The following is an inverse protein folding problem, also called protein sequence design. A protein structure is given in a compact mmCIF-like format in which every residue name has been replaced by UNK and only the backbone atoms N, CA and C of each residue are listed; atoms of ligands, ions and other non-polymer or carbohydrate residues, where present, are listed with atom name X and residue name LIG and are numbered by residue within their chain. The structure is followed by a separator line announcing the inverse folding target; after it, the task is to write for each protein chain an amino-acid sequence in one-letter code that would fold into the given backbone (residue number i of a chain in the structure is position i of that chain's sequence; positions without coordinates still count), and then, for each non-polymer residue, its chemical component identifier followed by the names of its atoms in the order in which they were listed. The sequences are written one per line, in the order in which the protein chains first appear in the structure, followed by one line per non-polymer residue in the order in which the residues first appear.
data_IF_880866031799
#
_entry.id   IF_880866031799
#
_cell.length_a   1.000
_cell.length_b   1.000
_cell.length_c   1.000
_cell.angle_alpha   90.00
_cell.angle_beta   90.00
_cell.angle_gamma   90.00
#
_symmetry.space_group_name_H-M   'P 1'
#
loop_
_entity.id
_entity.type
_entity.pdbx_description
1 polymer ?
#
# COMPACT_ATOMS: atom_id res chain seq x y z
N UNK A 1 -6.03 -7.71 -25.75
CA UNK A 1 -7.78 -7.39 -26.94
C UNK A 1 -8.60 -6.66 -25.99
N UNK A 2 -9.48 -5.65 -25.86
CA UNK A 2 -10.39 -5.28 -25.30
C UNK A 2 -11.44 -6.55 -25.31
N UNK A 3 -12.10 -6.57 -23.90
CA UNK A 3 -13.27 -7.68 -23.80
C UNK A 3 -14.60 -7.02 -24.54
N UNK A 4 -15.23 -7.98 -24.93
CA UNK A 4 -16.80 -7.56 -25.58
C UNK A 4 -17.15 -7.44 -24.47
N UNK A 5 -17.80 -6.16 -23.96
CA UNK A 5 -18.58 -5.41 -23.16
C UNK A 5 -19.71 -5.63 -23.07
N UNK A 6 -20.28 -5.16 -24.43
CA UNK A 6 -21.56 -5.35 -24.87
C UNK A 6 -22.44 -6.73 -24.64
N UNK A 7 -21.92 -7.56 -24.77
CA UNK A 7 -22.31 -9.09 -24.57
C UNK A 7 -22.24 -9.64 -23.09
N UNK A 8 -21.49 -8.48 -22.19
CA UNK A 8 -21.10 -9.35 -20.95
C UNK A 8 -22.47 -8.85 -20.17
N UNK A 9 -23.31 -10.11 -19.18
CA UNK A 9 -23.74 -10.85 -18.44
C UNK A 9 -23.93 -9.59 -17.44
N UNK A 10 -23.57 -8.46 -17.08
CA UNK A 10 -24.03 -8.16 -15.64
C UNK A 10 -24.81 -7.85 -14.87
N UNK A 11 -26.30 -8.55 -15.50
CA UNK A 11 -26.97 -8.81 -14.56
C UNK A 11 -27.29 -10.48 -13.90
N UNK A 12 -26.35 -11.00 -14.34
CA UNK A 12 -26.42 -12.41 -13.73
C UNK A 12 -24.84 -13.20 -13.59
N UNK A 13 -24.83 -13.50 -12.52
CA UNK A 13 -23.30 -13.64 -11.94
C UNK A 13 -22.82 -15.03 -11.96
N UNK A 14 -23.78 -15.84 -12.44
CA UNK A 14 -23.27 -16.93 -12.94
C UNK A 14 -22.97 -16.98 -14.40
N UNK A 15 -23.76 -16.76 -15.30
CA UNK A 15 -23.45 -16.22 -16.30
C UNK A 15 -21.98 -15.39 -16.94
N UNK A 16 -22.08 -14.89 -15.92
CA UNK A 16 -20.83 -13.37 -15.75
C UNK A 16 -19.39 -14.25 -15.85
N UNK A 17 -19.36 -15.24 -14.60
CA UNK A 17 -18.05 -15.67 -14.37
C UNK A 17 -17.47 -16.86 -15.46
N UNK A 18 -18.88 -17.37 -16.11
CA UNK A 18 -18.36 -18.44 -17.10
C UNK A 18 -18.25 -18.20 -18.53
N UNK A 19 -18.55 -17.01 -18.24
CA UNK A 19 -18.24 -15.82 -19.59
C UNK A 19 -17.04 -15.36 -19.74
N UNK A 20 -16.45 -14.25 -18.48
CA UNK A 20 -15.02 -14.11 -18.08
C UNK A 20 -14.22 -15.39 -18.35
N UNK A 21 -14.76 -16.68 -17.43
CA UNK A 21 -13.60 -17.58 -17.30
C UNK A 21 -13.20 -17.87 -18.63
N UNK A 22 -14.35 -18.00 -19.88
CA UNK A 22 -14.08 -18.67 -20.99
C UNK A 22 -13.32 -17.18 -21.80
N UNK A 23 -13.30 -15.75 -21.86
CA UNK A 23 -12.81 -15.21 -22.20
C UNK A 23 -11.05 -15.25 -22.02
N UNK A 24 -10.55 -15.28 -20.57
CA UNK A 24 -9.87 -15.60 -20.39
C UNK A 24 -8.84 -16.55 -20.14
N UNK A 25 -9.83 -17.51 -20.30
CA UNK A 25 -9.10 -18.99 -21.03
C UNK A 25 -8.68 -19.19 -22.22
N UNK A 26 -9.32 -18.42 -23.64
CA UNK A 26 -9.21 -18.19 -24.76
C UNK A 26 -7.78 -16.92 -24.90
N UNK A 27 -7.58 -16.67 -23.38
CA UNK A 27 -6.43 -15.67 -23.75
C UNK A 27 -5.28 -16.22 -23.06
N UNK A 28 -5.33 -17.46 -22.53
CA UNK A 28 -4.16 -17.99 -21.85
C UNK A 28 -3.97 -18.15 -20.62
N UNK A 29 -4.74 -17.72 -19.92
CA UNK A 29 -4.92 -17.66 -18.03
C UNK A 29 -5.20 -19.18 -17.83
N UNK A 30 -4.39 -19.32 -16.75
CA UNK A 30 -4.31 -20.61 -16.06
C UNK A 30 -5.18 -20.66 -14.74
N UNK A 31 -6.46 -21.59 -14.92
CA UNK A 31 -7.35 -21.58 -14.03
C UNK A 31 -7.22 -22.65 -13.09
N UNK A 32 -5.93 -23.46 -13.21
CA UNK A 32 -5.56 -24.55 -12.26
C UNK A 32 -5.09 -23.83 -11.00
N UNK A 33 -5.41 -25.01 -10.01
CA UNK A 33 -4.49 -24.17 -8.62
C UNK A 33 -3.83 -24.22 -8.25
N UNK A 34 -3.07 -23.33 -7.47
CA UNK A 34 -1.61 -23.05 -7.91
C UNK A 34 -0.82 -23.64 -6.21
N UNK A 35 -0.61 -24.90 -6.38
CA UNK A 35 -0.21 -25.79 -4.94
C UNK A 35 1.39 -25.38 -5.26
N UNK A 36 2.11 -24.69 -4.57
CA UNK A 36 3.48 -24.29 -4.51
C UNK A 36 3.71 -25.34 -3.47
N UNK A 37 5.29 -26.00 -4.38
CA UNK A 37 6.18 -26.76 -3.29
C UNK A 37 6.64 -26.08 -2.14
N UNK A 38 7.02 -27.31 -0.86
CA UNK A 38 7.58 -26.88 -0.33
C UNK A 38 9.07 -25.67 0.20
N UNK A 39 9.58 -26.13 -1.38
CA UNK A 39 10.75 -25.34 -1.05
C UNK A 39 9.73 -23.46 -1.66
N UNK A 40 8.95 -23.71 -2.31
CA UNK A 40 8.10 -22.05 -3.01
C UNK A 40 7.47 -21.84 -1.51
N UNK A 41 6.82 -22.58 -0.97
CA UNK A 41 6.28 -22.23 0.04
C UNK A 41 7.45 -21.47 0.84
N UNK A 42 8.03 -22.13 1.29
CA UNK A 42 9.40 -21.80 2.32
C UNK A 42 9.96 -20.03 1.73
N UNK A 43 10.56 -19.97 0.24
CA UNK A 43 10.46 -18.89 -0.05
C UNK A 43 9.27 -17.79 0.38
N UNK A 44 8.12 -18.18 0.35
CA UNK A 44 7.64 -17.14 0.41
C UNK A 44 7.40 -16.72 1.75
N UNK A 45 7.28 -17.78 2.64
CA UNK A 45 7.23 -17.61 4.13
C UNK A 45 8.70 -16.66 4.57
N UNK A 46 9.76 -17.31 3.79
CA UNK A 46 10.77 -16.15 4.22
C UNK A 46 11.06 -14.34 3.99
N UNK A 47 10.65 -14.56 2.72
CA UNK A 47 10.13 -13.22 2.24
C UNK A 47 8.86 -12.19 2.87
N UNK A 48 7.85 -12.97 3.11
CA UNK A 48 6.67 -12.18 4.28
C UNK A 48 7.63 -11.83 5.53
N UNK A 49 7.78 -13.03 6.09
CA UNK A 49 8.74 -12.95 7.78
C UNK A 49 10.14 -11.60 7.28
N UNK A 50 11.20 -11.32 5.87
CA UNK A 50 11.62 -10.45 5.77
C UNK A 50 11.19 -9.17 5.70
N UNK A 51 9.78 -9.34 5.62
CA UNK A 51 9.07 -7.96 4.72
C UNK A 51 8.21 -7.28 6.61
N UNK A 52 7.79 -8.41 6.72
CA UNK A 52 7.36 -8.14 8.52
C UNK A 52 8.31 -7.83 9.27
N UNK A 53 9.61 -8.18 9.51
CA UNK A 53 11.11 -7.88 10.18
C UNK A 53 11.25 -6.02 9.77
N UNK A 54 11.18 -6.13 8.59
CA UNK A 54 11.63 -4.33 8.12
C UNK A 54 10.42 -3.68 8.16
N UNK A 55 9.31 -3.81 8.14
CA UNK A 55 8.03 -3.07 8.59
C UNK A 55 7.80 -3.02 10.16
N UNK A 56 8.11 -4.17 11.05
CA UNK A 56 8.41 -3.35 12.63
C UNK A 56 9.59 -2.82 12.52
N UNK A 57 10.80 -3.41 12.24
CA UNK A 57 11.97 -2.05 12.51
C UNK A 57 12.21 -0.80 11.75
N UNK A 58 10.84 -0.38 11.05
CA UNK A 58 10.63 1.06 11.08
C UNK A 58 9.70 1.82 11.41
N UNK A 59 8.73 0.77 12.12
CA UNK A 59 7.13 1.20 12.84
C UNK A 59 8.01 1.50 14.04
N UNK A 60 8.94 0.92 15.33
CA UNK A 60 9.47 1.48 16.27
C UNK A 60 9.56 2.68 16.57
N UNK A 61 10.63 3.07 15.87
CA UNK A 61 11.55 4.20 16.21
C UNK A 61 10.56 5.53 15.38
N UNK A 62 9.83 5.09 14.51
CA UNK A 62 8.88 6.37 14.08
C UNK A 62 7.93 6.60 14.91
N UNK A 63 7.23 5.41 15.57
CA UNK A 63 6.17 5.73 16.92
C UNK A 63 6.88 6.71 17.77
N UNK A 64 8.27 6.30 18.56
CA UNK A 64 8.80 6.64 19.58
C UNK A 64 9.27 7.98 19.09
N UNK A 65 9.63 8.83 17.95
CA UNK A 65 10.12 9.86 17.74
C UNK A 65 8.81 10.95 17.40
N UNK A 66 7.82 10.38 16.82
CA UNK A 66 6.72 10.88 16.60
C UNK A 66 6.06 11.34 18.21
N UNK A 67 6.16 10.41 18.84
CA UNK A 67 5.72 10.26 20.38
C UNK A 67 6.51 11.35 20.97
N UNK A 68 7.91 11.93 20.94
CA UNK A 68 8.49 12.70 21.29
C UNK A 68 8.57 14.60 21.21
N UNK A 69 8.26 14.64 19.30
CA UNK A 69 7.91 15.54 18.83
C UNK A 69 6.83 16.24 19.18
N UNK A 70 5.57 15.57 19.96
CA UNK A 70 4.49 16.24 20.28
C UNK A 70 4.20 16.38 22.09
N UNK A 71 3.60 17.22 22.97
CA UNK A 71 3.18 17.03 24.00
C UNK A 71 2.42 16.27 24.19
N UNK A 72 2.27 15.70 25.36
CA UNK A 72 0.99 14.44 25.74
C UNK A 72 -0.25 14.82 25.48
N UNK A 73 -0.81 15.88 25.72
CA UNK A 73 -1.96 16.85 25.55
C UNK A 73 -2.59 16.52 24.19
N UNK A 74 -1.96 16.78 23.02
CA UNK A 74 -2.17 16.84 21.76
C UNK A 74 -1.45 15.62 20.98
N UNK A 75 -0.89 15.02 21.52
CA UNK A 75 -0.33 13.71 20.73
C UNK A 75 -1.24 12.83 20.00
N UNK A 76 -2.07 12.43 20.48
CA UNK A 76 -2.99 11.57 19.62
C UNK A 76 -4.04 12.69 18.54
N UNK A 77 -4.42 13.49 18.68
CA UNK A 77 -4.71 14.58 17.52
C UNK A 77 -3.99 14.57 16.03
N UNK A 78 -2.29 14.99 16.53
CA UNK A 78 -1.40 15.69 16.17
C UNK A 78 -1.03 14.02 15.35
N UNK A 79 -1.18 12.80 15.99
CA UNK A 79 -0.66 11.76 15.12
C UNK A 79 -1.79 11.18 14.07
N UNK A 80 -3.15 11.16 14.69
CA UNK A 80 -4.23 10.57 14.02
C UNK A 80 -4.08 11.23 12.36
N UNK A 81 -4.67 12.93 12.60
CA UNK A 81 -4.88 13.20 10.91
C UNK A 81 -3.48 12.82 9.94
N UNK A 82 -2.13 13.22 10.29
CA UNK A 82 -1.49 12.74 9.00
C UNK A 82 -1.90 10.90 9.48
N UNK A 83 -1.51 10.33 10.20
CA UNK A 83 -2.54 8.95 9.83
C UNK A 83 -2.99 9.12 8.99
N UNK A 84 -4.19 9.23 9.06
CA UNK A 84 -5.54 9.17 8.43
C UNK A 84 -5.63 9.80 7.00
N UNK A 85 -4.66 10.81 6.77
CA UNK A 85 -4.45 11.40 5.72
C UNK A 85 -3.67 10.26 4.50
N UNK A 86 -2.90 10.12 5.58
CA UNK A 86 -1.58 9.26 4.88
C UNK A 86 -2.04 7.86 4.54
N UNK A 87 -2.99 7.01 5.04
CA UNK A 87 -3.31 6.07 5.34
C UNK A 87 -4.39 5.80 4.29
N UNK A 88 -5.67 6.80 4.48
CA UNK A 88 -7.17 7.28 3.43
C UNK A 88 -6.49 7.68 2.04
N UNK A 89 -6.14 8.63 2.34
CA UNK A 89 -6.05 9.31 0.54
C UNK A 89 -4.80 8.47 -0.21
N UNK A 90 -3.36 8.29 0.48
CA UNK A 90 -2.11 7.64 -0.17
C UNK A 90 -1.97 6.14 -0.40
N UNK A 91 -2.66 5.59 1.19
CA UNK A 91 -2.92 4.14 1.26
C UNK A 91 -3.92 3.78 0.14
N UNK A 92 -4.98 4.43 0.56
CA UNK A 92 -6.59 3.92 -0.18
C UNK A 92 -6.57 3.94 -1.24
N UNK A 93 -5.95 5.19 -2.09
CA UNK A 93 -5.71 4.98 -3.51
C UNK A 93 -4.70 3.86 -4.15
N UNK A 94 -3.91 3.54 -2.98
CA UNK A 94 -3.17 2.65 -3.75
C UNK A 94 -3.54 1.63 -4.73
N UNK A 95 -4.43 0.42 -4.13
CA UNK A 95 -4.91 -1.13 -4.97
C UNK A 95 -5.72 0.18 -6.86
N UNK A 96 -6.32 0.85 -6.19
CA UNK A 96 -6.68 1.81 -7.89
C UNK A 96 -5.82 2.32 -8.52
N UNK A 97 -4.80 3.27 -8.35
CA UNK A 97 -3.59 3.92 -9.20
C UNK A 97 -3.12 2.40 -9.51
N UNK A 98 -2.32 1.50 -8.84
CA UNK A 98 -1.77 0.57 -9.01
C UNK A 98 -2.08 -0.75 -10.04
N UNK A 99 -3.43 -0.86 -9.87
CA UNK A 99 -4.11 -1.92 -11.21
C UNK A 99 -4.85 -1.21 -12.43
N UNK A 100 -4.80 0.58 -12.13
CA UNK A 100 -4.75 1.03 -13.38
C UNK A 100 -3.23 1.14 -14.22
N UNK A 101 -2.14 1.42 -13.84
CA UNK A 101 -1.24 1.15 -14.36
C UNK A 101 -0.86 -0.43 -14.87
N UNK A 102 -1.19 -1.20 -13.84
CA UNK A 102 -0.67 -2.53 -14.63
C UNK A 102 -1.61 -3.14 -15.51
N UNK A 103 -3.00 -2.68 -15.65
CA UNK A 103 -4.06 -2.50 -17.18
C UNK A 103 -3.48 -2.31 -18.22
N UNK A 104 -3.00 -1.37 -18.03
CA UNK A 104 -2.23 0.13 -18.97
C UNK A 104 -1.38 -0.90 -19.57
N UNK A 105 -0.30 -0.95 -18.90
CA UNK A 105 0.92 -1.51 -18.79
C UNK A 105 1.42 -2.84 -19.56
N UNK A 106 0.43 -3.63 -18.79
CA UNK A 106 0.47 -5.10 -19.22
C UNK A 106 1.51 -5.65 -18.22
N UNK A 107 1.84 -5.23 -17.43
CA UNK A 107 2.87 -5.78 -16.47
C UNK A 107 2.46 -5.64 -15.14
N UNK A 108 2.03 -6.54 -14.41
CA UNK A 108 1.95 -6.41 -12.84
C UNK A 108 2.68 -5.19 -11.95
N UNK A 109 3.59 -5.36 -12.31
CA UNK A 109 4.89 -4.94 -11.12
C UNK A 109 4.67 -3.54 -11.70
N UNK A 110 4.60 -3.20 -12.63
CA UNK A 110 5.00 -1.61 -12.89
C UNK A 110 3.65 -0.20 -11.95
N UNK A 111 2.48 -1.28 -11.27
CA UNK A 111 2.30 -0.60 -10.03
C UNK A 111 3.09 0.02 -8.83
N UNK A 112 4.02 -0.63 -8.80
CA UNK A 112 4.76 -0.77 -7.55
C UNK A 112 5.66 0.85 -8.05
N UNK A 113 5.67 1.36 -9.39
CA UNK A 113 6.15 2.88 -8.57
C UNK A 113 5.36 3.76 -8.21
N UNK A 114 4.10 3.17 -7.94
CA UNK A 114 2.89 4.72 -7.39
C UNK A 114 4.02 5.06 -5.37
N UNK A 115 3.77 3.66 -5.28
CA UNK A 115 4.45 2.98 -3.80
C UNK A 115 5.70 3.72 -3.49
N UNK A 116 6.76 3.36 -4.70
CA UNK A 116 8.03 4.58 -4.61
C UNK A 116 8.01 5.83 -4.73
N UNK A 117 6.83 6.24 -5.11
CA UNK A 117 6.86 8.10 -5.58
C UNK A 117 6.22 8.57 -4.05
N UNK A 118 5.14 7.75 -3.84
CA UNK A 118 4.81 8.04 -2.43
C UNK A 118 5.76 8.20 -1.22
N UNK A 119 6.98 7.05 -1.37
CA UNK A 119 7.65 7.01 -0.20
C UNK A 119 9.03 7.92 -0.31
N UNK A 120 8.88 8.33 -1.91
CA UNK A 120 10.31 8.83 -2.37
C UNK A 120 9.52 10.42 -1.39
N UNK A 121 8.27 10.93 -2.10
CA UNK A 121 8.01 12.25 -1.27
C UNK A 121 8.35 11.98 0.30
N UNK A 122 7.55 11.46 1.01
CA UNK A 122 7.61 11.59 2.31
C UNK A 122 9.03 11.37 2.75
N UNK A 123 10.12 10.48 2.30
CA UNK A 123 11.10 10.97 2.48
C UNK A 123 12.08 12.41 2.33
N UNK A 124 11.43 13.45 1.07
CA UNK A 124 12.27 14.29 0.90
C UNK A 124 11.44 15.55 2.10
N UNK A 125 10.28 14.91 2.52
CA UNK A 125 9.32 16.05 3.13
C UNK A 125 10.09 15.56 4.86
N UNK A 126 10.69 14.33 4.82
CA UNK A 126 11.36 14.41 6.29
C UNK A 126 12.77 14.46 6.14
N UNK A 127 13.60 14.72 4.84
CA UNK A 127 15.13 15.42 4.98
C UNK A 127 14.66 16.60 5.32
N UNK A 128 13.73 17.50 4.53
CA UNK A 128 13.54 18.81 4.58
C UNK A 128 13.19 19.26 6.42
N UNK A 129 12.02 18.55 6.67
CA UNK A 129 11.30 18.71 7.49
C UNK A 129 11.41 18.44 9.30
N UNK A 130 12.45 17.48 9.22
CA UNK A 130 12.91 17.05 10.47
C UNK A 130 13.92 17.59 11.16
N UNK A 131 13.77 18.71 11.82
CA UNK A 131 14.96 19.56 12.30
C UNK A 131 15.61 18.51 13.56
N UNK A 132 16.77 18.51 14.28
CA UNK A 132 17.78 17.87 15.01
C UNK A 132 17.19 18.46 16.22
N UNK A 133 17.39 17.75 17.25
CA UNK A 133 16.79 18.59 18.39
C UNK A 133 15.76 18.43 19.77
N UNK A 134 15.50 18.94 21.02
CA UNK A 134 14.50 18.75 21.74
C UNK A 134 13.37 19.76 20.93
N UNK A 135 12.30 19.02 21.14
CA UNK A 135 11.63 20.38 20.97
C UNK A 135 11.36 21.13 21.63
N UNK A 136 11.36 22.43 20.77
CA UNK A 136 11.92 24.09 21.56
C UNK A 136 10.63 24.74 21.57
N UNK A 137 9.71 24.45 21.14
CA UNK A 137 8.53 25.81 20.90
C UNK A 137 7.32 25.30 21.59
N UNK A 138 7.41 24.69 23.31
CA UNK A 138 6.24 23.98 24.39
C UNK A 138 6.71 24.47 25.80
N UNK A 139 7.24 25.74 25.78
CA UNK A 139 7.55 26.69 27.10
C UNK A 139 6.61 26.69 26.96
N UNK A 140 5.71 26.65 28.61
CA UNK A 140 4.78 27.20 29.08
C UNK A 140 4.50 28.21 28.79
N UNK A 141 3.51 28.88 28.51
CA UNK A 141 2.78 30.82 28.42
C UNK A 141 2.71 30.37 29.79
N UNK A 142 3.58 30.54 30.64
CA UNK A 142 3.40 31.31 32.04
C UNK A 142 2.41 32.18 32.23
N UNK A 143 1.27 31.67 32.34
CA UNK A 143 0.14 33.04 32.94
C UNK A 143 0.10 33.00 34.72
#
# INVERSE_FOLDING_TARGET
KPLPLSTYAWKDKAARAKQLQAWLGGAGYPFAKVKPSVGQAATIIAGLLLLMALSGATYGPVAALLSEMFPPRIRYSSMSIPYHIGTGYFGGFLPLIAGYIAAKSGDPYAGLWYTWAVVAVAFLVALWGLKGGPPRDYEPQRA
#
